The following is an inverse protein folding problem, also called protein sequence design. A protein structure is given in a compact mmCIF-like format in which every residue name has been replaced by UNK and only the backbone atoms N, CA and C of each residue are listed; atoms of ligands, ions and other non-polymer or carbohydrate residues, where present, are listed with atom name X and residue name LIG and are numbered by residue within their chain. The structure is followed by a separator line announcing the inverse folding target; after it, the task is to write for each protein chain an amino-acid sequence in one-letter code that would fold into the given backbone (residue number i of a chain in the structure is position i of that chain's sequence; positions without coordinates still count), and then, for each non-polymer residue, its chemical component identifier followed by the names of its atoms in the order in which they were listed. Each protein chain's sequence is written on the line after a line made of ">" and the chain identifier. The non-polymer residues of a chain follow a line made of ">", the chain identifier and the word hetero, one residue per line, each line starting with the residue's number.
data_IF_291361412790
#
_entry.id   IF_291361412790
#
_cell.length_a   1.000
_cell.length_b   1.000
_cell.length_c   1.000
_cell.angle_alpha   90.00
_cell.angle_beta   90.00
_cell.angle_gamma   90.00
#
_symmetry.space_group_name_H-M   'P 1'
#
loop_
_entity.id
_entity.type
_entity.pdbx_description
1 polymer ?
#
# COMPACT_ATOMS: atom_id res chain seq x y z
N UNK A 1 -2.27 -3.30 -9.48
CA UNK A 1 -1.82 -2.82 -10.58
C UNK A 1 0.01 -2.50 -10.50
N UNK A 2 0.46 -2.58 -11.86
CA UNK A 2 1.85 -2.63 -11.87
C UNK A 2 2.25 -3.45 -13.14
N UNK A 3 3.16 -3.21 -14.21
CA UNK A 3 3.13 -4.16 -15.58
C UNK A 3 4.29 -5.09 -14.73
N UNK A 4 4.22 -6.49 -14.77
CA UNK A 4 4.93 -7.85 -14.70
C UNK A 4 5.60 -7.49 -12.91
N UNK A 5 5.13 -6.49 -12.15
CA UNK A 5 5.81 -6.78 -10.74
C UNK A 5 5.71 -8.01 -9.70
N UNK A 6 4.32 -8.52 -10.11
CA UNK A 6 3.38 -9.33 -9.11
C UNK A 6 3.60 -10.61 -10.43
N UNK A 7 3.99 -11.09 -11.43
CA UNK A 7 3.91 -11.98 -12.28
C UNK A 7 4.16 -13.34 -11.75
N UNK A 8 5.23 -13.54 -11.18
CA UNK A 8 5.92 -14.34 -10.09
C UNK A 8 5.03 -15.27 -9.24
N UNK A 9 4.54 -14.04 -8.16
CA UNK A 9 3.40 -13.86 -6.95
C UNK A 9 2.28 -14.77 -7.49
N UNK A 10 1.73 -14.62 -9.02
CA UNK A 10 0.91 -14.66 -9.33
C UNK A 10 1.02 -16.15 -9.73
N UNK A 11 1.94 -16.55 -10.40
CA UNK A 11 2.31 -17.55 -10.79
C UNK A 11 2.62 -18.89 -9.98
N UNK A 12 2.90 -18.36 -8.36
CA UNK A 12 3.30 -19.52 -7.36
C UNK A 12 2.07 -19.47 -6.73
N UNK A 13 1.33 -18.51 -6.54
CA UNK A 13 0.23 -18.08 -5.48
C UNK A 13 -1.01 -17.87 -6.15
N UNK A 14 -1.40 -17.94 -7.28
CA UNK A 14 -2.77 -17.79 -8.00
C UNK A 14 -4.01 -17.69 -7.53
N UNK A 15 -4.39 -18.40 -6.53
CA UNK A 15 -5.69 -18.23 -5.42
C UNK A 15 -4.98 -17.37 -4.61
N UNK A 16 -4.25 -16.22 -4.33
CA UNK A 16 -3.89 -15.02 -3.46
C UNK A 16 -3.81 -13.59 -3.79
N UNK A 17 -4.30 -13.73 -5.51
CA UNK A 17 -3.61 -12.45 -5.56
C UNK A 17 -5.28 -11.77 -6.68
N UNK A 18 -5.65 -10.75 -6.00
CA UNK A 18 -6.99 -9.73 -6.79
C UNK A 18 -6.51 -8.94 -7.57
N UNK A 19 -6.81 -8.77 -8.46
CA UNK A 19 -6.66 -7.70 -9.23
C UNK A 19 -7.76 -6.72 -9.04
N UNK A 20 -8.17 -5.72 -8.20
CA UNK A 20 -8.88 -4.27 -8.53
C UNK A 20 -9.31 -3.07 -9.25
N UNK A 21 -8.29 -3.69 -10.67
CA UNK A 21 -8.03 -2.39 -11.63
C UNK A 21 -7.85 -1.51 -11.10
N UNK A 22 -8.17 0.02 -11.54
CA UNK A 22 -7.96 1.41 -10.99
C UNK A 22 -8.75 1.71 -9.88
N UNK A 23 -8.57 1.40 -9.03
CA UNK A 23 -10.03 1.51 -7.76
C UNK A 23 -8.78 1.22 -6.56
N UNK A 24 -8.06 2.35 -6.10
CA UNK A 24 -7.15 2.41 -4.92
C UNK A 24 -8.02 2.34 -3.70
N UNK A 25 -9.35 3.19 -4.00
CA UNK A 25 -10.06 3.08 -2.79
C UNK A 25 -10.80 1.80 -2.73
N UNK A 26 -11.05 1.35 -3.19
CA UNK A 26 -12.17 -0.14 -3.08
C UNK A 26 -11.13 -1.33 -3.27
N UNK A 27 -9.56 -0.82 -3.55
CA UNK A 27 -8.53 -2.18 -3.42
C UNK A 27 -8.31 -2.07 -1.57
N UNK A 28 -8.33 -1.03 -1.26
CA UNK A 28 -8.01 -0.58 0.48
C UNK A 28 -9.10 -1.45 1.06
N UNK A 29 -10.45 -0.76 0.71
CA UNK A 29 -12.03 -0.95 1.72
C UNK A 29 -11.66 -2.82 1.66
N UNK A 30 -11.27 -3.29 0.15
CA UNK A 30 -11.58 -4.67 -0.22
C UNK A 30 -10.61 -5.27 1.31
N UNK A 31 -9.52 -4.87 1.19
CA UNK A 31 -8.17 -5.02 2.49
C UNK A 31 -8.64 -5.15 3.86
N UNK A 32 -9.33 -3.64 3.94
CA UNK A 32 -9.64 -3.58 5.45
C UNK A 32 -10.33 -5.07 5.70
N UNK A 33 -11.25 -5.61 4.53
CA UNK A 33 -12.38 -6.66 4.73
C UNK A 33 -11.90 -7.66 5.14
N UNK A 34 -10.85 -8.33 4.30
CA UNK A 34 -9.87 -9.15 4.33
C UNK A 34 -9.36 -9.33 5.94
N UNK A 35 -8.54 -8.39 6.28
CA UNK A 35 -7.91 -8.25 7.50
C UNK A 35 -9.05 -8.26 8.66
N UNK A 36 -10.46 -8.26 8.89
CA UNK A 36 -11.32 -8.18 9.33
C UNK A 36 -12.00 -9.82 9.70
N UNK A 37 -11.65 -10.37 8.63
CA UNK A 37 -11.70 -11.73 8.24
C UNK A 37 -10.59 -12.66 8.51
N UNK A 38 -9.87 -12.21 9.13
CA UNK A 38 -8.18 -12.88 9.82
C UNK A 38 -7.54 -12.95 8.92
N UNK A 39 -7.45 -12.14 7.71
CA UNK A 39 -6.04 -12.47 7.15
C UNK A 39 -5.28 -11.23 6.73
N UNK A 40 -3.94 -11.11 6.30
CA UNK A 40 -2.89 -10.82 6.12
C UNK A 40 -3.10 -10.10 5.19
N UNK A 41 -3.63 -9.04 4.23
CA UNK A 41 -3.39 -8.60 2.58
C UNK A 41 -2.42 -7.58 2.89
N UNK A 42 -1.78 -7.57 1.73
CA UNK A 42 -0.72 -7.08 1.01
C UNK A 42 -1.29 -6.40 0.09
N UNK A 43 -1.28 -4.72 -0.05
CA UNK A 43 -1.77 -4.19 -1.02
C UNK A 43 -0.61 -3.31 -1.26
N UNK A 44 -0.58 -3.31 -2.75
CA UNK A 44 0.43 -2.57 -3.59
C UNK A 44 0.04 -1.67 -4.88
N UNK A 45 0.61 -0.49 -4.85
CA UNK A 45 0.34 0.65 -6.43
C UNK A 45 1.23 1.65 -6.51
N UNK A 46 1.17 2.50 -6.96
CA UNK A 46 1.97 3.76 -7.30
C UNK A 46 2.12 4.76 -6.06
N UNK A 47 3.28 4.75 -5.36
CA UNK A 47 3.08 5.99 -4.04
C UNK A 47 1.84 6.94 -4.23
N UNK A 48 2.09 7.82 -5.56
CA UNK A 48 1.56 9.10 -5.54
C UNK A 48 -0.42 8.47 -5.36
N UNK A 49 -0.55 7.17 -6.31
CA UNK A 49 -2.13 6.92 -5.99
C UNK A 49 -1.94 6.10 -4.68
N UNK A 50 -1.81 5.63 -4.34
CA UNK A 50 -1.77 5.27 -2.82
C UNK A 50 -2.34 6.57 -1.50
N UNK A 51 -1.28 7.42 -1.88
CA UNK A 51 -1.04 8.12 -0.51
C UNK A 51 -2.24 9.08 -1.02
N UNK A 52 -2.56 9.47 -2.22
CA UNK A 52 -3.71 10.80 -2.76
C UNK A 52 -5.36 9.96 -2.82
N UNK A 53 -5.26 8.66 -3.51
CA UNK A 53 -6.27 8.55 -4.02
C UNK A 53 -7.23 7.76 -2.77
N UNK A 54 -6.75 6.77 -1.99
CA UNK A 54 -6.91 5.93 -1.07
C UNK A 54 -6.93 6.67 0.66
N UNK A 55 -5.93 7.97 0.28
CA UNK A 55 -6.14 8.73 1.87
C UNK A 55 -7.32 7.76 3.24
N UNK A 56 -8.46 8.29 2.29
CA UNK A 56 -9.48 8.28 3.16
C UNK A 56 -9.88 7.05 4.15
N UNK A 57 -9.61 5.97 2.85
CA UNK A 57 -10.00 4.64 3.17
C UNK A 57 -8.81 3.94 4.07
N UNK A 58 -7.37 4.84 3.75
CA UNK A 58 -6.55 4.23 4.49
C UNK A 58 -6.78 4.82 6.53
N UNK A 59 -7.50 5.69 6.24
CA UNK A 59 -7.30 5.74 8.04
C UNK A 59 -8.85 5.68 8.27
N UNK A 60 -9.79 5.58 7.81
CA UNK A 60 -10.78 5.43 8.34
C UNK A 60 -10.96 4.00 8.56
N UNK A 61 -10.69 2.88 7.53
CA UNK A 61 -11.25 1.44 7.49
C UNK A 61 -10.13 0.52 7.91
N UNK A 62 -8.54 1.24 8.19
CA UNK A 62 -7.44 0.58 8.24
C UNK A 62 -6.88 1.04 9.68
N UNK A 63 -6.42 2.70 9.84
CA UNK A 63 -6.21 2.55 10.41
C UNK A 63 -6.75 2.82 12.04
N UNK A 64 -8.34 3.31 11.94
CA UNK A 64 -8.78 3.54 13.03
C UNK A 64 -9.66 2.71 13.62
N UNK A 65 -9.68 1.34 12.72
CA UNK A 65 -9.81 0.04 12.74
C UNK A 65 -8.88 -0.57 13.30
N UNK A 66 -7.81 -0.29 13.67
CA UNK A 66 -6.79 -0.99 14.39
C UNK A 66 -6.29 -2.32 13.58
N UNK A 67 -6.33 -2.43 12.16
CA UNK A 67 -6.24 -3.42 11.22
C UNK A 67 -4.96 -4.37 10.71
N UNK A 68 -4.69 -5.28 10.64
CA UNK A 68 -3.44 -5.64 9.93
C UNK A 68 -3.36 -5.56 8.28
N UNK A 69 -3.16 -4.36 8.15
CA UNK A 69 -2.98 -4.60 6.06
C UNK A 69 -1.76 -4.23 6.33
N UNK A 70 -0.67 -4.65 5.03
CA UNK A 70 0.48 -4.38 4.64
C UNK A 70 0.29 -4.07 3.61
N UNK A 71 0.76 -2.20 3.53
CA UNK A 71 0.83 -1.53 2.06
C UNK A 71 2.06 -1.28 1.91
N UNK A 72 2.32 -1.20 0.58
CA UNK A 72 3.42 -0.86 -0.67
C UNK A 72 3.52 0.25 -1.49
N UNK A 73 4.00 1.23 -1.32
CA UNK A 73 3.97 2.02 -2.32
C UNK A 73 5.43 2.03 -2.79
N UNK A 74 5.14 1.81 -4.40
CA UNK A 74 6.14 1.76 -5.17
C UNK A 74 6.29 2.70 -6.26
N UNK A 75 7.26 3.37 -6.44
CA UNK A 75 7.96 4.65 -6.82
C UNK A 75 8.51 5.71 -6.08
N UNK A 76 9.15 5.54 -4.56
CA UNK A 76 9.07 6.43 -3.91
C UNK A 76 10.83 7.07 -4.76
N UNK A 77 10.74 8.54 -3.91
CA UNK A 77 11.35 9.46 -4.38
C UNK A 77 11.79 9.81 -5.95
N UNK A 78 10.43 9.96 -6.45
CA UNK A 78 10.08 10.72 -7.98
C UNK A 78 10.50 9.76 -8.87
N UNK A 79 10.95 8.10 -8.82
CA UNK A 79 11.46 7.42 -9.16
C UNK A 79 10.56 7.65 -10.76
N UNK A 80 9.33 7.98 -11.16
CA UNK A 80 8.38 8.28 -12.12
C UNK A 80 8.46 9.05 -12.30
N UNK A 81 9.51 10.10 -12.19
CA UNK A 81 9.50 11.73 -12.85
C UNK A 81 9.26 12.26 -14.20
N UNK A 82 9.74 10.76 -15.36
CA UNK A 82 9.76 10.81 -16.77
C UNK A 82 8.19 10.77 -17.06
N UNK A 83 7.15 10.42 -16.31
CA UNK A 83 5.95 10.48 -16.45
C UNK A 83 5.15 11.77 -15.83
N UNK A 84 6.15 12.79 -15.72
CA UNK A 84 5.33 13.76 -14.85
C UNK A 84 5.32 14.06 -13.49
N UNK A 85 4.65 15.34 -12.69
CA UNK A 85 4.57 15.16 -11.53
C UNK A 85 3.05 14.61 -11.27
N UNK A 86 2.23 13.94 -11.77
CA UNK A 86 0.53 13.43 -11.85
C UNK A 86 1.17 11.74 -11.18
N UNK A 87 2.56 11.41 -11.27
CA UNK A 87 2.80 10.11 -10.81
C UNK A 87 4.07 10.03 -9.49
N UNK A 88 4.10 11.44 -9.34
CA UNK A 88 5.43 11.51 -8.13
C UNK A 88 4.99 12.16 -6.68
N UNK A 89 4.75 12.22 -5.82
CA UNK A 89 4.88 12.56 -4.80
C UNK A 89 5.45 13.48 -3.55
N UNK A 90 7.68 13.26 -3.92
CA UNK A 90 8.33 13.44 -3.23
C UNK A 90 8.67 12.77 -1.98
N UNK A 91 8.17 13.25 -0.97
CA UNK A 91 8.05 12.98 0.44
C UNK A 91 6.51 13.17 1.00
N UNK A 92 5.69 13.62 0.24
CA UNK A 92 3.74 14.38 0.80
C UNK A 92 3.68 12.85 1.14
N UNK A 93 3.86 11.06 0.54
CA UNK A 93 3.42 10.08 1.33
C UNK A 93 4.12 10.09 2.93
N UNK A 94 4.80 10.45 3.17
CA UNK A 94 5.44 10.13 4.42
C UNK A 94 5.03 11.45 5.73
N UNK A 95 4.41 12.49 5.04
CA UNK A 95 4.00 13.35 5.81
C UNK A 95 2.33 13.09 6.11
N UNK A 96 1.58 12.81 5.00
CA UNK A 96 0.21 12.27 5.40
C UNK A 96 0.22 10.69 5.46
N UNK A 97 0.85 9.78 6.00
CA UNK A 97 0.83 8.72 6.59
C UNK A 97 1.13 8.81 8.30
N UNK A 98 2.43 9.46 8.23
CA UNK A 98 2.41 10.01 9.59
C UNK A 98 1.32 10.69 10.29
N UNK A 99 0.87 11.79 9.62
CA UNK A 99 -0.81 12.69 9.91
C UNK A 99 -1.41 12.00 10.42
N UNK A 100 -1.77 10.48 9.79
CA UNK A 100 -2.78 9.64 10.26
C UNK A 100 -2.34 8.84 11.03
N UNK A 101 -0.84 8.16 11.69
CA UNK A 101 -0.48 7.94 12.57
C UNK A 101 -0.26 5.86 11.95
N UNK A 102 -0.08 5.91 10.50
CA UNK A 102 0.42 5.32 10.03
C UNK A 102 1.75 5.12 9.87
N UNK A 103 2.14 3.81 10.40
CA UNK A 103 3.98 3.49 10.40
C UNK A 103 4.49 3.60 9.27
N UNK A 104 5.45 4.95 8.81
CA UNK A 104 6.40 4.86 7.73
C UNK A 104 7.30 3.51 7.97
N UNK A 105 7.65 3.01 6.59
CA UNK A 105 9.28 1.99 6.71
C UNK A 105 9.83 2.37 5.35
N UNK A 106 11.26 2.01 5.30
CA UNK A 106 11.96 2.37 4.78
C UNK A 106 13.22 1.36 4.23
N UNK A 107 13.66 1.21 3.22
CA UNK A 107 15.08 0.46 2.61
C UNK A 107 15.54 -0.22 3.94
N UNK A 108 15.56 -1.63 3.99
CA UNK A 108 16.18 -2.21 5.28
C UNK A 108 14.85 -3.08 5.93
N UNK A 109 14.13 -2.27 6.72
CA UNK A 109 12.71 -2.68 7.15
C UNK A 109 12.12 -3.56 7.06
N UNK A 110 12.13 -3.99 5.80
CA UNK A 110 11.00 -5.45 5.19
C UNK A 110 10.49 -6.48 6.36
N UNK A 111 11.72 -6.96 7.16
CA UNK A 111 11.61 -7.82 7.85
C UNK A 111 10.74 -7.28 9.37
N UNK A 112 10.65 -6.45 9.95
CA UNK A 112 10.12 -5.26 11.00
C UNK A 112 8.50 -4.58 10.52
N UNK A 113 8.56 -4.43 8.96
CA UNK A 113 6.85 -4.27 8.45
C UNK A 113 6.56 -5.24 8.40
N UNK A 114 6.93 -6.26 7.77
CA UNK A 114 6.20 -7.66 7.12
C UNK A 114 5.57 -8.28 8.75
N UNK A 115 6.35 -8.56 9.69
CA UNK A 115 6.39 -9.16 10.75
C UNK A 115 5.34 -8.52 12.00
N UNK A 116 5.36 -7.40 11.71
CA UNK A 116 4.25 -6.74 12.38
C UNK A 116 2.73 -7.04 12.60
N UNK A 117 2.21 -7.08 14.07
CA UNK A 117 0.75 -7.38 13.73
C UNK A 117 -0.23 -6.39 13.65
N UNK A 118 0.40 -4.58 13.20
CA UNK A 118 -0.38 -3.93 13.01
C UNK A 118 -0.20 -3.35 11.21
N UNK A 119 -1.08 -2.48 10.97
CA UNK A 119 -0.87 -2.02 9.48
C UNK A 119 0.53 -1.49 9.79
N UNK A 120 1.10 -0.98 8.56
CA UNK A 120 2.07 -0.26 8.21
C UNK A 120 2.52 0.00 6.66
N UNK A 121 2.88 1.06 6.25
CA UNK A 121 3.32 1.40 4.90
C UNK A 121 5.22 1.47 4.48
N UNK A 122 5.18 0.68 3.56
CA UNK A 122 6.56 0.40 2.69
C UNK A 122 6.69 1.20 1.78
N UNK A 123 8.13 1.93 1.69
CA UNK A 123 7.90 3.06 0.16
C UNK A 123 9.15 2.11 -0.42
N UNK A 124 8.97 2.02 -1.63
CA UNK A 124 10.15 1.01 -2.24
C UNK A 124 10.31 1.94 -3.67
#
# INVERSE_FOLDING_TARGET
>A
MGFGSINRLKAEFPNRIINCGIMEQGMVGIAAGLSLSGMIPVVYTIVNFLCFRALEQIRNDIVLQDLNVKLIGTGADDYFAFLGRSHTCGTDDIEIFNLIGLPVYEGGAFTSWIESDKAGYIRV
#
